data_IF_808952350324
#
_entry.id   IF_808952350324
#
_cell.length_a   1.000
_cell.length_b   1.000
_cell.length_c   1.000
_cell.angle_alpha   90.00
_cell.angle_beta   90.00
_cell.angle_gamma   90.00
#
_symmetry.space_group_name_H-M   'P 1'
#
loop_
_entity.id
_entity.type
_entity.pdbx_description
1 polymer ?
#
# COMPACT_ATOMS: atom_id res chain seq x y z
N UNK A 1 8.95 7.61 10.72
CA UNK A 1 8.40 8.50 10.36
C UNK A 1 9.57 9.49 9.31
N UNK A 2 8.69 10.30 7.86
CA UNK A 2 9.03 10.74 6.97
C UNK A 2 9.86 12.39 7.71
N UNK A 3 10.92 12.61 7.27
CA UNK A 3 11.24 14.06 7.82
C UNK A 3 11.78 15.08 6.45
N UNK A 4 12.72 16.13 6.58
CA UNK A 4 12.94 17.14 5.29
C UNK A 4 13.70 16.89 4.70
N UNK A 5 14.81 15.17 5.36
CA UNK A 5 15.71 15.09 5.09
C UNK A 5 15.61 13.49 4.52
N UNK A 6 14.70 12.70 4.77
CA UNK A 6 14.22 11.74 4.49
C UNK A 6 12.64 11.02 4.10
N UNK A 7 12.69 10.21 3.84
CA UNK A 7 11.29 10.00 3.19
C UNK A 7 10.74 8.35 4.38
N UNK A 8 11.50 8.79 5.65
CA UNK A 8 10.84 7.31 6.37
C UNK A 8 11.34 6.07 5.67
N UNK A 9 10.46 5.24 6.78
CA UNK A 9 10.54 3.75 6.44
C UNK A 9 10.24 3.70 5.06
N UNK A 10 10.61 2.32 4.43
CA UNK A 10 10.25 1.73 3.31
C UNK A 10 9.78 0.12 3.64
N UNK A 11 8.52 0.45 3.31
CA UNK A 11 7.24 -0.88 4.16
C UNK A 11 7.24 -2.19 2.88
N UNK A 12 7.84 -2.92 2.84
CA UNK A 12 6.96 -3.46 1.91
C UNK A 12 6.12 -4.67 2.34
N UNK A 13 4.50 -4.29 2.45
CA UNK A 13 3.27 -4.98 3.25
C UNK A 13 3.62 -6.32 2.38
N UNK A 14 3.04 -7.26 2.99
CA UNK A 14 2.78 -8.44 2.22
C UNK A 14 1.28 -8.74 1.57
N UNK A 15 1.11 -8.48 0.25
CA UNK A 15 0.00 -8.17 -0.34
C UNK A 15 -1.43 -8.70 -0.09
N UNK A 16 -1.36 -9.78 0.65
CA UNK A 16 -3.10 -10.31 1.14
C UNK A 16 -3.14 -9.88 2.02
N UNK A 17 -2.75 -9.06 3.29
CA UNK A 17 -2.38 -8.54 4.43
C UNK A 17 -3.24 -7.01 4.21
N UNK A 18 -2.91 -6.70 3.08
CA UNK A 18 -3.77 -5.29 2.75
C UNK A 18 -5.51 -4.58 3.35
N UNK A 19 -6.22 -6.17 3.28
CA UNK A 19 -7.07 -5.50 4.49
C UNK A 19 -6.86 -5.02 6.04
N UNK A 20 -5.55 -6.02 6.38
CA UNK A 20 -5.73 -5.29 7.71
C UNK A 20 -5.11 -3.73 7.49
N UNK A 21 -4.25 -3.48 6.55
CA UNK A 21 -3.52 -1.98 6.48
C UNK A 21 -4.59 -0.81 6.17
N UNK A 22 -5.75 -1.27 5.67
CA UNK A 22 -6.82 -0.82 4.81
C UNK A 22 -7.96 -0.85 6.41
N UNK A 23 -7.92 -1.30 7.39
CA UNK A 23 -8.80 -1.49 8.18
C UNK A 23 -8.06 -0.65 9.47
N UNK A 24 -6.55 -0.67 9.58
CA UNK A 24 -5.93 0.78 10.72
C UNK A 24 -6.32 1.83 10.05
N UNK A 25 -6.37 2.06 8.45
CA UNK A 25 -6.65 3.21 7.49
C UNK A 25 -7.57 3.98 7.83
N UNK A 26 -8.48 3.17 7.97
CA UNK A 26 -9.82 3.51 8.24
C UNK A 26 -10.33 4.01 9.93
N UNK A 27 -9.28 3.11 10.63
CA UNK A 27 -9.49 3.80 12.29
C UNK A 27 -8.62 5.00 12.02
N UNK A 28 -7.82 5.35 11.47
CA UNK A 28 -6.83 6.56 10.96
C UNK A 28 -7.54 7.96 10.52
N UNK A 29 -8.53 7.67 10.43
CA UNK A 29 -9.84 8.25 9.62
C UNK A 29 -8.99 9.03 7.98
N UNK A 30 -8.13 7.42 7.92
CA UNK A 30 -7.89 8.32 6.43
C UNK A 30 -8.49 7.56 5.10
N UNK A 31 -9.65 6.61 5.44
CA UNK A 31 -9.97 6.22 4.19
C UNK A 31 -11.28 5.70 5.13
N UNK A 32 -12.38 6.55 4.41
CA UNK A 32 -13.94 5.90 4.65
C UNK A 32 -14.44 5.17 4.48
N UNK A 33 -15.86 4.63 5.48
CA UNK A 33 -16.70 3.67 5.00
C UNK A 33 -17.21 3.30 3.57
N UNK A 34 -17.53 4.22 2.74
CA UNK A 34 -18.01 4.29 1.02
C UNK A 34 -16.91 3.32 0.39
N UNK A 35 -15.39 3.95 0.88
CA UNK A 35 -14.21 3.27 0.27
C UNK A 35 -14.56 1.87 0.90
N UNK A 36 -14.20 1.69 1.95
CA UNK A 36 -14.13 0.08 2.77
C UNK A 36 -15.17 -0.92 2.11
N UNK A 37 -16.35 -0.51 1.76
CA UNK A 37 -17.57 -1.16 1.05
C UNK A 37 -17.32 -1.33 -0.20
N UNK A 38 -16.18 -0.55 -1.12
CA UNK A 38 -16.37 -0.93 -2.07
C UNK A 38 -14.37 -1.54 -2.59
N UNK A 39 -14.52 -2.36 -1.36
CA UNK A 39 -13.03 -2.98 -1.12
C UNK A 39 -13.00 -3.85 -2.13
N UNK A 40 -11.89 -4.05 -3.29
CA UNK A 40 -12.34 -4.80 -4.92
C UNK A 40 -12.90 -3.96 -5.71
N UNK A 41 -13.56 -3.39 -5.61
CA UNK A 41 -14.53 -3.01 -6.71
C UNK A 41 -14.01 -1.26 -7.49
N UNK A 42 -13.29 -0.86 -8.11
CA UNK A 42 -12.48 0.22 -7.96
C UNK A 42 -12.57 0.73 -9.47
N UNK A 43 -13.12 -0.14 -10.45
CA UNK A 43 -14.20 0.55 -11.75
C UNK A 43 -14.39 2.09 -11.52
N UNK A 44 -15.54 2.37 -10.86
CA UNK A 44 -16.38 3.22 -10.96
C UNK A 44 -15.81 4.30 -10.29
N UNK A 45 -14.55 4.24 -9.36
CA UNK A 45 -13.52 5.07 -8.61
C UNK A 45 -14.04 4.63 -7.16
N UNK A 46 -13.60 5.45 -6.76
CA UNK A 46 -13.80 5.78 -5.03
C UNK A 46 -13.43 4.15 -4.06
N UNK A 47 -13.07 3.14 -5.21
CA UNK A 47 -12.50 1.44 -4.27
C UNK A 47 -11.59 1.44 -3.66
N UNK A 48 -11.10 0.38 -3.50
CA UNK A 48 -9.89 -0.04 -2.77
C UNK A 48 -9.38 -1.16 -3.39
N UNK A 49 -7.70 -0.86 -3.68
CA UNK A 49 -7.44 -1.68 -4.91
C UNK A 49 -7.23 -3.66 -3.87
N UNK A 50 -7.35 -4.42 -4.31
CA UNK A 50 -6.92 -5.86 -3.91
C UNK A 50 -5.70 -6.05 -2.80
N UNK A 51 -4.76 -5.19 -3.75
CA UNK A 51 -3.05 -5.59 -3.12
C UNK A 51 -2.71 -4.34 -3.27
N UNK A 52 -1.06 -4.19 -2.56
CA UNK A 52 -0.82 -2.96 -3.26
C UNK A 52 -0.20 -2.61 -4.63
N UNK A 53 -1.00 -1.54 -5.07
CA UNK A 53 -1.16 -1.13 -6.67
C UNK A 53 -0.63 0.08 -6.49
N UNK A 54 0.67 0.71 -6.52
CA UNK A 54 0.39 2.51 -6.55
C UNK A 54 -0.01 3.21 -7.99
N UNK A 55 -0.04 1.89 -9.20
CA UNK A 55 -0.78 2.69 -10.03
C UNK A 55 -2.26 2.87 -10.32
N UNK A 56 -2.87 1.87 -9.23
CA UNK A 56 -4.28 2.43 -8.69
C UNK A 56 -4.38 3.34 -7.88
N UNK A 57 -3.65 3.14 -6.96
CA UNK A 57 -3.82 4.03 -5.56
C UNK A 57 -2.60 5.04 -5.61
N UNK A 58 -2.30 5.72 -6.14
CA UNK A 58 -0.64 6.53 -5.88
C UNK A 58 -0.48 7.30 -4.83
N UNK A 59 -1.09 7.62 -4.18
CA UNK A 59 -1.05 8.47 -2.85
C UNK A 59 -1.56 7.39 -1.38
N UNK A 60 -1.42 6.10 -1.65
CA UNK A 60 -1.70 5.18 -0.62
C UNK A 60 -0.24 4.02 -0.58
N UNK A 61 -0.39 3.19 -1.59
CA UNK A 61 0.99 2.03 -1.90
C UNK A 61 2.14 2.68 -2.34
N UNK A 62 3.26 2.09 -2.08
CA UNK A 62 4.40 2.49 -2.82
C UNK A 62 5.27 1.14 -3.19
N UNK A 63 5.01 0.05 -2.96
CA UNK A 63 5.49 -1.20 -3.58
C UNK A 63 4.54 -2.04 -3.82
N UNK A 64 4.64 -2.62 -4.79
CA UNK A 64 3.69 -3.78 -5.29
C UNK A 64 4.72 -5.36 -5.13
N UNK A 65 3.94 -6.17 -4.01
CA UNK A 65 4.69 -7.49 -3.14
C UNK A 65 3.83 -8.42 -3.35
N UNK A 66 2.77 -8.39 -4.36
CA UNK A 66 1.80 -9.64 -4.12
C UNK A 66 2.15 -10.95 -5.14
N UNK A 67 2.93 -10.56 -5.91
CA UNK A 67 3.77 -11.32 -7.13
C UNK A 67 5.03 -11.58 -5.98
N UNK A 68 4.78 -12.74 -5.27
CA UNK A 68 5.58 -13.31 -4.29
C UNK A 68 6.88 -13.84 -5.13
N UNK A 69 7.82 -13.28 -4.18
CA UNK A 69 9.65 -13.68 -4.59
C UNK A 69 10.15 -11.86 -5.18
N UNK A 70 9.31 -11.12 -5.90
CA UNK A 70 9.24 -9.52 -6.25
C UNK A 70 9.95 -8.84 -4.99
N UNK A 71 8.78 -9.07 -3.72
CA UNK A 71 8.95 -8.46 -3.11
C UNK A 71 10.62 -8.22 -2.14
N UNK A 72 11.11 -9.24 -1.71
CA UNK A 72 11.98 -9.61 -1.27
C UNK A 72 13.37 -9.00 -1.98
N UNK A 73 13.36 -9.07 -3.48
CA UNK A 73 14.71 -8.79 -3.85
C UNK A 73 14.73 -8.23 -3.88
N UNK A 74 13.46 -6.97 -4.21
CA UNK A 74 13.69 -5.74 -4.47
C UNK A 74 14.20 -4.53 -2.91
N UNK A 75 13.25 -5.22 -2.36
CA UNK A 75 14.22 -4.67 -0.82
C UNK A 75 15.63 -4.81 -0.52
N UNK A 76 16.06 -5.96 -0.81
CA UNK A 76 17.17 -6.12 -0.86
C UNK A 76 17.70 -4.65 -1.96
N UNK A 77 17.69 -4.92 -2.98
CA UNK A 77 17.84 -3.56 -4.01
C UNK A 77 17.98 -2.02 -3.32
N UNK A 78 16.20 -2.20 -2.79
CA UNK A 78 16.35 -0.35 -2.45
C UNK A 78 17.42 -0.65 -1.36
N UNK A 79 17.14 -1.31 -0.58
CA UNK A 79 18.29 -0.77 1.43
C UNK A 79 19.70 -0.93 0.42
N UNK A 80 19.85 -1.24 -0.62
CA UNK A 80 21.49 -1.36 -1.19
C UNK A 80 21.20 0.12 -2.04
N UNK A 81 20.34 0.74 -2.58
CA UNK A 81 20.58 1.84 -3.61
C UNK A 81 19.99 3.26 -2.77
N UNK A 82 19.72 3.19 -1.28
CA UNK A 82 19.35 4.41 -0.56
C UNK A 82 20.63 4.60 -0.18
#
# INVERSE_FOLDING_TARGET
APTDEHGGDLIYFQGHASPGVYARAFMEGRITEEQMNNFRQEVDGNGLSSYPHPWLMKDFWQFPTVSMGLGPIQAIYQARFM
#
